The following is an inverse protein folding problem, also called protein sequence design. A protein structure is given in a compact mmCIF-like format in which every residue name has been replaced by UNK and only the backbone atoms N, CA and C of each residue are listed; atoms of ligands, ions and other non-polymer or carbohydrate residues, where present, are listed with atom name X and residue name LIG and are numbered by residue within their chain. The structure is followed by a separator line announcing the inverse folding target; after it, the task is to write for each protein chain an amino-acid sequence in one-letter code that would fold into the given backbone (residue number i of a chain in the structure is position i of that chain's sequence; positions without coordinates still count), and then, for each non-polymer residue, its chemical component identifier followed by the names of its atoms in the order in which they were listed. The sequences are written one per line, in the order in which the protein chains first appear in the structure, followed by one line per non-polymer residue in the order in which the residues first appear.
data_IF_877812812045
#
_entry.id   IF_877812812045
#
_cell.length_a   1.000
_cell.length_b   1.000
_cell.length_c   1.000
_cell.angle_alpha   90.00
_cell.angle_beta   90.00
_cell.angle_gamma   90.00
#
_symmetry.space_group_name_H-M   'P 1'
#
loop_
_entity.id
_entity.type
_entity.pdbx_description
1 polymer ?
#
# COMPACT_ATOMS: atom_id res chain seq x y z
N UNK A 1 7.73 4.81 9.39
CA UNK A 1 8.88 4.98 8.45
C UNK A 1 9.41 3.38 7.77
N UNK A 2 9.18 3.28 6.38
CA UNK A 2 10.05 2.77 5.72
C UNK A 2 8.23 1.86 4.82
N UNK A 3 7.33 2.46 5.30
CA UNK A 3 5.95 1.86 4.11
C UNK A 3 6.17 2.18 2.69
N UNK A 4 6.30 3.19 2.31
CA UNK A 4 6.15 3.63 1.01
C UNK A 4 7.14 2.32 0.03
N UNK A 5 8.65 2.35 0.98
CA UNK A 5 9.61 1.49 -0.11
C UNK A 5 9.26 -0.30 0.08
N UNK A 6 8.53 -0.54 1.40
CA UNK A 6 8.12 -1.95 1.74
C UNK A 6 7.21 -2.26 0.41
N UNK A 7 5.95 -1.02 0.34
CA UNK A 7 4.72 -1.35 -0.54
C UNK A 7 5.46 -0.94 -2.31
N UNK A 8 6.41 -0.26 -2.08
CA UNK A 8 7.17 0.00 -3.68
C UNK A 8 7.20 -1.21 -3.97
N UNK A 9 7.96 -2.07 -3.49
CA UNK A 9 8.91 -2.86 -3.46
C UNK A 9 7.72 -4.47 -3.75
N UNK A 10 6.99 -4.52 -3.15
CA UNK A 10 6.15 -5.54 -2.98
C UNK A 10 5.08 -5.41 -4.45
N UNK A 11 4.84 -4.08 -5.08
CA UNK A 11 4.37 -3.96 -6.33
C UNK A 11 4.94 -4.19 -7.20
N UNK A 12 6.46 -3.73 -7.57
CA UNK A 12 7.24 -3.82 -8.37
C UNK A 12 7.73 -5.45 -8.50
N UNK A 13 7.85 -6.44 -7.55
CA UNK A 13 8.32 -7.73 -7.33
C UNK A 13 6.71 -8.28 -8.54
N UNK A 14 5.42 -7.71 -8.10
CA UNK A 14 4.63 -8.15 -8.57
C UNK A 14 4.08 -7.48 -9.95
N UNK A 15 4.75 -7.00 -10.37
CA UNK A 15 4.84 -6.07 -11.77
C UNK A 15 3.72 -4.98 -12.09
N UNK A 16 3.20 -4.23 -11.25
CA UNK A 16 1.97 -3.76 -11.01
C UNK A 16 2.50 -2.07 -11.01
N UNK A 17 1.94 -1.32 -11.57
CA UNK A 17 2.33 0.36 -11.47
C UNK A 17 1.57 0.91 -11.02
N UNK A 18 1.81 1.81 -10.09
CA UNK A 18 1.25 2.77 -9.20
C UNK A 18 0.80 4.05 -10.27
N UNK A 19 -0.32 3.87 -10.35
CA UNK A 19 -1.15 5.06 -11.30
C UNK A 19 -1.28 6.07 -10.46
N UNK A 20 -2.05 5.89 -8.70
CA UNK A 20 -2.23 7.29 -8.13
C UNK A 20 -1.51 6.84 -6.74
N UNK A 21 -0.65 7.91 -5.94
CA UNK A 21 -0.43 7.42 -4.85
C UNK A 21 -0.65 8.62 -3.82
N UNK A 22 -2.03 8.83 -3.26
CA UNK A 22 -2.03 9.93 -2.12
C UNK A 22 -1.93 8.99 -0.70
N UNK A 23 -1.17 10.16 0.32
CA UNK A 23 -0.69 10.10 1.48
C UNK A 23 -1.08 11.33 2.34
N UNK A 24 -1.92 10.65 3.40
CA UNK A 24 -2.38 11.79 4.40
C UNK A 24 -1.75 11.47 5.34
N UNK A 25 -1.47 12.45 6.53
CA UNK A 25 -0.70 12.37 7.85
C UNK A 25 -1.62 13.58 8.75
N UNK A 26 -2.11 13.13 10.40
CA UNK A 26 -1.94 14.12 10.95
C UNK A 26 -1.08 14.59 11.26
N UNK A 27 -0.08 14.52 12.14
CA UNK A 27 1.49 14.88 11.96
C UNK A 27 2.77 14.04 11.45
N UNK A 28 3.60 14.48 11.79
CA UNK A 28 5.07 13.67 11.61
C UNK A 28 4.97 12.45 12.21
N UNK A 29 5.48 11.06 11.97
CA UNK A 29 5.76 10.24 12.76
C UNK A 29 3.78 9.46 13.12
N UNK A 30 2.87 10.10 13.15
CA UNK A 30 1.45 9.94 13.75
C UNK A 30 1.10 8.33 12.58
N UNK A 31 -0.29 8.72 12.69
CA UNK A 31 -1.12 8.17 12.04
C UNK A 31 -1.17 8.32 10.17
N UNK A 32 -1.37 7.67 9.55
CA UNK A 32 -1.42 8.10 7.93
C UNK A 32 -2.31 7.31 7.29
N UNK A 33 -2.62 7.61 6.19
CA UNK A 33 -3.87 6.74 5.46
C UNK A 33 -3.09 6.89 4.33
N UNK A 34 -2.85 5.57 3.15
CA UNK A 34 -2.36 5.76 2.06
C UNK A 34 -3.65 5.55 1.13
N UNK A 35 -3.97 6.09 -0.43
CA UNK A 35 -5.03 5.60 -1.06
C UNK A 35 -4.34 5.38 -2.41
N UNK A 36 -3.72 4.19 -2.67
CA UNK A 36 -2.86 3.95 -4.24
C UNK A 36 -3.73 3.44 -5.29
N UNK A 37 -3.79 3.65 -5.97
CA UNK A 37 -4.32 3.29 -7.33
C UNK A 37 -3.42 2.24 -8.65
N UNK A 38 -3.77 1.04 -8.50
CA UNK A 38 -2.67 0.41 -9.54
C UNK A 38 -3.11 0.36 -10.93
N UNK A 39 -2.71 -0.02 -11.74
CA UNK A 39 -3.05 -0.09 -12.95
C UNK A 39 -3.13 -2.03 -13.86
N UNK A 40 -3.18 -3.00 -12.72
CA UNK A 40 -3.42 -4.63 -12.57
C UNK A 40 -3.84 -4.49 -11.60
N UNK A 41 -4.89 -5.81 -11.69
CA UNK A 41 -5.58 -6.70 -10.51
C UNK A 41 -3.68 -7.23 -9.44
N UNK A 42 -4.10 -6.59 -8.43
CA UNK A 42 -3.12 -6.78 -7.14
C UNK A 42 -3.39 -8.40 -6.96
N UNK A 43 -2.57 -9.48 -6.92
CA UNK A 43 -1.78 -11.15 -6.13
C UNK A 43 -2.96 -10.97 -4.89
N UNK A 44 -3.56 -12.15 -5.05
CA UNK A 44 -5.17 -12.35 -3.68
C UNK A 44 -4.03 -12.47 -2.38
N UNK A 45 -2.96 -12.54 -2.73
CA UNK A 45 -1.97 -12.52 -1.05
C UNK A 45 -1.34 -11.33 -1.19
N UNK A 46 -1.60 -10.15 -1.81
CA UNK A 46 -1.24 -9.11 -1.45
C UNK A 46 -1.31 -8.66 -0.43
N UNK A 47 -3.24 -8.15 0.06
CA UNK A 47 -3.61 -7.86 0.65
C UNK A 47 -3.22 -8.34 2.29
N UNK A 48 -2.81 -9.69 2.30
CA UNK A 48 -2.45 -10.25 3.06
C UNK A 48 -0.99 -10.03 3.51
N UNK A 49 -0.23 -10.13 2.88
CA UNK A 49 1.25 -9.31 2.89
C UNK A 49 1.56 -8.12 4.03
N UNK A 50 0.16 -7.29 3.14
CA UNK A 50 0.44 -5.95 3.62
C UNK A 50 -0.29 -5.49 5.25
N UNK A 51 -1.14 -6.44 5.53
CA UNK A 51 -1.47 -6.72 6.40
C UNK A 51 -0.37 -7.07 7.57
N UNK A 52 -0.24 -8.15 7.42
CA UNK A 52 1.51 -8.68 8.31
C UNK A 52 2.64 -7.66 8.15
N UNK A 53 2.63 -6.14 7.03
CA UNK A 53 3.54 -5.36 7.43
C UNK A 53 3.62 -4.74 8.80
N UNK A 54 4.51 -4.80 9.87
CA UNK A 54 4.14 -3.71 10.81
C UNK A 54 3.96 -2.58 11.31
N UNK A 55 4.17 -1.95 9.97
CA UNK A 55 3.91 -0.59 10.32
C UNK A 55 2.35 -0.16 9.17
N UNK A 56 1.41 -1.14 9.18
CA UNK A 56 0.12 -1.50 8.66
C UNK A 56 -0.97 -1.99 9.63
N UNK A 57 -1.76 -1.06 9.77
CA UNK A 57 -2.63 -1.38 10.69
C UNK A 57 -3.88 -2.05 10.01
N UNK A 58 -4.20 -1.94 8.65
CA UNK A 58 -4.87 -2.61 7.62
C UNK A 58 -4.70 -2.42 6.07
N UNK A 59 -4.95 -3.20 5.63
CA UNK A 59 -4.81 -2.38 4.58
C UNK A 59 -6.35 -3.54 3.14
N UNK A 60 -7.24 -2.76 2.23
CA UNK A 60 -8.33 -3.25 1.83
C UNK A 60 -8.30 -3.22 0.04
N UNK A 61 -8.21 -3.71 -0.34
CA UNK A 61 -8.59 -3.79 -2.10
C UNK A 61 -9.93 -2.84 -2.09
N UNK A 62 -10.00 -1.73 -3.06
CA UNK A 62 -11.30 -1.25 -3.44
C UNK A 62 -11.47 -1.80 -5.19
N UNK A 63 -12.55 -1.64 -5.26
CA UNK A 63 -12.84 -1.80 -6.93
C UNK A 63 -13.86 -0.83 -6.93
N UNK A 64 -14.17 -0.13 -8.29
CA UNK A 64 -15.12 0.61 -8.43
C UNK A 64 -15.41 0.64 -9.56
#
# INVERSE_FOLDING_TARGET
PGFIGALGQMLGEANINIATFHLGRTAAGEEAIALVGVDAVPPTDMIEKLDALPQVRYAKALTF
#
